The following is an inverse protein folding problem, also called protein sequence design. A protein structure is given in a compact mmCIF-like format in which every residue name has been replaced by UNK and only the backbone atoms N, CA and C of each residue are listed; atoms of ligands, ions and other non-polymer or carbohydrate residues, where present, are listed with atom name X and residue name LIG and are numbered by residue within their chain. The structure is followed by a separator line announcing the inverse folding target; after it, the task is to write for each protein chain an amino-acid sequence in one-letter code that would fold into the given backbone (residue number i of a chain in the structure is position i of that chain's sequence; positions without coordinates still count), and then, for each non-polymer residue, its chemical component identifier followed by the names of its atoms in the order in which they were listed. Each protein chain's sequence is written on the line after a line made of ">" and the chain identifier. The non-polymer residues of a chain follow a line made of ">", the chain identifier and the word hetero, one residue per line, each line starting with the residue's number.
data_IF_625356903172
#
_entry.id   IF_625356903172
#
_cell.length_a   1.000
_cell.length_b   1.000
_cell.length_c   1.000
_cell.angle_alpha   90.00
_cell.angle_beta   90.00
_cell.angle_gamma   90.00
#
_symmetry.space_group_name_H-M   'P 1'
#
loop_
_entity.id
_entity.type
_entity.pdbx_description
1 polymer ?
#
# COMPACT_ATOMS: atom_id res chain seq x y z
N UNK A 1 -4.51 1.63 5.98
CA UNK A 1 -4.14 2.56 6.29
C UNK A 1 -4.61 2.92 7.65
N UNK A 2 -3.72 3.56 8.84
CA UNK A 2 -3.95 3.78 10.14
C UNK A 2 -4.58 5.51 10.33
N UNK A 3 -3.83 6.28 9.25
CA UNK A 3 -4.25 7.51 9.21
C UNK A 3 -4.03 7.91 8.77
N UNK A 4 -4.82 9.76 8.01
CA UNK A 4 -4.73 10.15 7.60
C UNK A 4 -6.05 10.57 6.14
N UNK A 5 -6.05 10.68 5.24
CA UNK A 5 -6.98 11.29 3.98
C UNK A 5 -7.58 9.77 3.68
N UNK A 6 -6.46 8.48 3.45
CA UNK A 6 -7.17 7.34 3.16
C UNK A 6 -7.11 6.30 4.77
N UNK A 7 -7.56 7.11 5.76
CA UNK A 7 -7.52 6.13 6.94
C UNK A 7 -8.86 5.01 6.65
N UNK A 8 -8.28 3.59 6.73
CA UNK A 8 -9.13 2.77 7.22
C UNK A 8 -9.00 2.12 5.64
N UNK A 9 -8.42 2.57 4.69
CA UNK A 9 -8.40 1.93 3.25
C UNK A 9 -7.08 0.62 3.78
N UNK A 10 -7.17 -0.50 2.53
CA UNK A 10 -6.36 -1.27 2.72
C UNK A 10 -4.53 -0.27 1.75
N UNK A 11 -3.73 -0.92 2.50
CA UNK A 11 -2.53 -0.66 1.90
C UNK A 11 -2.33 -0.85 0.28
N UNK A 12 -2.81 -1.80 -0.45
CA UNK A 12 -2.45 -2.87 -1.25
C UNK A 12 -3.52 -1.01 -2.13
N UNK A 13 -4.81 -0.87 -2.00
CA UNK A 13 -5.30 0.33 -2.56
C UNK A 13 -5.53 1.94 -2.14
N UNK A 14 -4.31 1.77 -1.72
CA UNK A 14 -3.58 3.28 -2.00
C UNK A 14 -3.35 4.02 -3.03
N UNK A 15 -3.48 5.20 -4.09
CA UNK A 15 -3.29 5.72 -4.59
C UNK A 15 -1.73 5.55 -5.03
N UNK A 16 -1.05 5.70 -5.75
CA UNK A 16 0.65 5.77 -6.28
C UNK A 16 0.42 7.42 -6.04
N UNK A 17 -0.18 7.98 -6.45
CA UNK A 17 0.29 9.48 -6.05
C UNK A 17 0.25 9.61 -3.80
N UNK A 18 -0.50 9.16 -3.84
CA UNK A 18 0.02 9.13 -2.12
C UNK A 18 0.67 8.56 -1.39
N UNK A 19 1.11 7.33 -2.32
CA UNK A 19 2.49 6.29 -2.03
C UNK A 19 3.89 7.65 -2.80
N UNK A 20 3.42 7.90 -3.40
CA UNK A 20 4.67 9.25 -4.13
C UNK A 20 5.02 10.44 -2.94
N UNK A 21 3.43 10.49 -2.86
CA UNK A 21 4.01 12.03 -1.62
C UNK A 21 4.61 11.60 -0.23
N UNK A 22 4.06 10.04 0.40
CA UNK A 22 4.84 9.58 1.66
C UNK A 22 6.11 9.43 1.00
N UNK A 23 6.57 8.86 -0.07
CA UNK A 23 8.43 8.78 -0.19
C UNK A 23 8.83 9.73 0.15
N UNK A 24 8.21 10.58 -0.46
CA UNK A 24 8.75 11.92 -0.64
C UNK A 24 9.34 12.79 0.99
N UNK A 25 8.10 12.37 1.48
CA UNK A 25 7.77 12.99 3.38
C UNK A 25 8.67 12.26 4.05
N UNK A 26 8.90 11.09 3.59
CA UNK A 26 9.41 10.07 4.89
C UNK A 26 8.33 9.02 4.95
N UNK A 27 8.60 7.85 4.76
CA UNK A 27 8.01 6.92 5.50
C UNK A 27 7.92 6.10 6.90
N UNK A 28 6.58 5.99 7.99
CA UNK A 28 7.05 5.63 9.11
C UNK A 28 7.99 4.35 9.40
N UNK A 29 8.43 4.46 10.47
CA UNK A 29 9.52 3.62 10.83
C UNK A 29 8.40 2.17 11.30
N UNK A 30 9.07 0.74 10.90
CA UNK A 30 8.67 -0.06 11.32
C UNK A 30 8.02 -1.11 9.80
N UNK A 31 7.43 -1.57 10.85
CA UNK A 31 6.43 -2.58 9.70
C UNK A 31 5.41 -1.90 8.37
N UNK A 32 5.08 -0.79 9.13
CA UNK A 32 3.82 0.13 8.50
C UNK A 32 4.96 0.85 7.06
N UNK A 33 5.89 1.03 7.65
CA UNK A 33 6.54 1.55 6.81
C UNK A 33 7.22 0.69 5.33
N UNK A 34 7.84 0.23 5.44
CA UNK A 34 8.16 -1.44 5.18
C UNK A 34 7.42 -1.70 3.86
N UNK A 35 5.96 -2.33 4.48
CA UNK A 35 4.81 -1.89 3.68
C UNK A 35 4.33 -1.33 3.05
N UNK A 36 4.32 -0.20 3.53
CA UNK A 36 4.12 1.24 2.40
C UNK A 36 5.07 1.24 1.25
N UNK A 37 6.49 1.69 1.67
CA UNK A 37 7.28 1.33 0.52
C UNK A 37 7.38 -0.03 -0.14
N UNK A 38 7.05 -1.15 0.11
CA UNK A 38 6.93 -2.11 -0.81
C UNK A 38 5.98 -1.91 -1.94
N UNK A 39 4.28 -1.58 -1.60
CA UNK A 39 3.23 -1.38 -2.18
C UNK A 39 3.66 -0.07 -3.46
N UNK A 40 4.58 1.06 -2.55
CA UNK A 40 5.06 2.11 -3.88
C UNK A 40 5.83 1.43 -4.80
N UNK A 41 6.80 0.73 -4.44
CA UNK A 41 7.88 0.01 -5.44
C UNK A 41 6.81 -0.71 -6.59
N UNK A 42 6.28 -2.10 -6.24
CA UNK A 42 5.09 -2.69 -6.68
C UNK A 42 4.87 -1.68 -7.89
N UNK A 43 3.93 -0.78 -7.27
CA UNK A 43 2.87 0.09 -8.34
C UNK A 43 3.93 0.81 -9.21
N UNK A 44 5.24 1.46 -9.00
CA UNK A 44 5.71 2.22 -9.54
C UNK A 44 6.47 1.82 -10.79
N UNK A 45 6.31 0.37 -10.59
CA UNK A 45 7.51 -0.92 -11.59
C UNK A 45 6.40 -1.57 -12.63
N UNK A 46 4.99 -1.25 -12.09
CA UNK A 46 3.91 -2.04 -12.63
C UNK A 46 3.59 -3.29 -12.38
N UNK A 47 4.26 -4.03 -11.15
CA UNK A 47 3.74 -5.23 -10.95
C UNK A 47 2.51 -5.14 -10.22
N UNK A 48 1.51 -4.52 -10.56
CA UNK A 48 0.10 -4.83 -10.00
C UNK A 48 -0.25 -5.94 -9.82
N UNK A 49 -0.49 -7.29 -10.76
CA UNK A 49 -0.58 -8.84 -10.98
C UNK A 49 -0.20 -9.20 -9.63
N UNK A 50 1.10 -9.09 -8.57
CA UNK A 50 1.70 -9.91 -7.92
C UNK A 50 0.15 -9.49 -6.70
N UNK A 51 -0.02 -7.98 -6.71
CA UNK A 51 -1.26 -7.85 -5.61
C UNK A 51 -2.49 -8.56 -5.61
N UNK A 52 -3.09 -8.67 -6.74
CA UNK A 52 -3.97 -9.12 -7.43
C UNK A 52 -4.05 -10.36 -7.48
N UNK A 53 -2.93 -11.03 -7.48
CA UNK A 53 -3.48 -12.33 -7.27
C UNK A 53 -2.79 -13.03 -5.98
N UNK A 54 -2.21 -12.09 -4.97
CA UNK A 54 -2.12 -11.99 -3.52
C UNK A 54 -4.17 -12.14 -2.93
N UNK A 55 -4.71 -10.70 -3.51
CA UNK A 55 -5.63 -10.70 -2.90
C UNK A 55 -6.87 -11.93 -3.38
N UNK A 56 -6.47 -12.45 -4.11
CA UNK A 56 -7.49 -13.62 -4.74
C UNK A 56 -6.78 -14.74 -4.05
N UNK A 57 -5.88 -14.96 -2.96
CA UNK A 57 -5.68 -15.92 -2.41
C UNK A 57 -6.11 -16.05 -1.33
N UNK A 58 -6.15 -14.87 -0.57
CA UNK A 58 -6.39 -14.41 0.89
C UNK A 58 -8.28 -14.42 0.76
N UNK A 59 -8.49 -14.78 1.97
CA UNK A 59 -9.81 -14.74 1.85
C UNK A 59 -10.51 -13.18 2.23
N UNK A 60 -12.11 -12.75 1.85
CA UNK A 60 -12.34 -11.43 2.21
C UNK A 60 -11.85 -11.15 3.45
N UNK A 61 -11.18 -9.91 3.32
CA UNK A 61 -11.20 -9.35 4.70
C UNK A 61 -12.30 -8.75 5.40
N UNK A 62 -12.83 -9.07 6.74
CA UNK A 62 -14.31 -8.14 7.10
C UNK A 62 -14.02 -6.54 7.20
N UNK A 63 -14.95 -6.31 6.79
CA UNK A 63 -14.66 -4.52 6.94
C UNK A 63 -15.55 -4.01 8.55
#
# INVERSE_FOLDING_TARGET
>A
MPFGKYKGTIIADLPVSYLEWMYRNGMPPGKLGMMLSTIHEIKINGMMSILYELKKRLPPQPR
#
